data_IF_252515786503
#
_entry.id   IF_252515786503
#
_cell.length_a   1.000
_cell.length_b   1.000
_cell.length_c   1.000
_cell.angle_alpha   90.00
_cell.angle_beta   90.00
_cell.angle_gamma   90.00
#
_symmetry.space_group_name_H-M   'P 1'
#
loop_
_entity.id
_entity.type
_entity.pdbx_description
1 polymer ?
#
# COMPACT_ATOMS: atom_id res chain seq x y z
N UNK A 1 4.00 -10.79 -7.59
CA UNK A 1 3.69 -11.51 -6.15
C UNK A 1 4.94 -12.56 -6.45
N UNK A 2 4.89 -13.46 -7.11
CA UNK A 2 5.92 -14.34 -6.70
C UNK A 2 7.14 -14.81 -7.07
N UNK A 3 7.85 -13.12 -7.62
CA UNK A 3 9.35 -13.13 -7.08
C UNK A 3 9.35 -11.98 -5.80
N UNK A 4 8.09 -11.56 -5.45
CA UNK A 4 8.67 -10.63 -3.81
C UNK A 4 8.30 -12.58 -2.69
N UNK A 5 7.85 -13.13 -3.28
CA UNK A 5 7.31 -14.67 -2.61
C UNK A 5 8.77 -15.60 -1.91
N UNK A 6 9.27 -15.63 -3.93
CA UNK A 6 10.74 -16.38 -3.62
C UNK A 6 12.14 -15.34 -2.95
N UNK A 7 11.65 -13.93 -2.85
CA UNK A 7 12.92 -12.76 -2.13
C UNK A 7 12.74 -13.33 -0.48
N UNK A 8 10.92 -13.26 -0.42
CA UNK A 8 11.06 -13.50 1.26
C UNK A 8 11.20 -15.15 1.86
N UNK A 9 10.62 -16.02 1.01
CA UNK A 9 10.92 -17.30 1.82
C UNK A 9 12.18 -18.17 1.38
N UNK A 10 12.45 -17.52 0.54
CA UNK A 10 14.24 -18.30 -0.33
C UNK A 10 15.06 -17.55 0.17
N UNK A 11 15.26 -16.73 -0.79
CA UNK A 11 16.96 -16.45 -0.90
C UNK A 11 16.91 -15.63 0.45
N UNK A 12 16.36 -14.34 0.81
CA UNK A 12 16.66 -14.01 1.90
C UNK A 12 17.02 -14.89 3.39
N UNK A 13 15.87 -15.74 3.52
CA UNK A 13 16.45 -16.52 4.51
C UNK A 13 17.42 -17.61 4.25
N UNK A 14 17.85 -18.08 3.06
CA UNK A 14 18.98 -18.66 2.70
C UNK A 14 20.18 -17.87 2.58
N UNK A 15 20.53 -17.05 2.16
CA UNK A 15 21.30 -16.13 2.56
C UNK A 15 21.83 -15.65 3.75
N UNK A 16 20.51 -15.35 5.14
CA UNK A 16 20.97 -15.39 5.95
C UNK A 16 21.42 -16.55 6.67
N UNK A 17 21.45 -17.70 6.70
CA UNK A 17 21.58 -18.81 6.77
C UNK A 17 23.15 -19.63 6.85
N UNK A 18 23.40 -18.89 5.04
CA UNK A 18 24.58 -19.04 5.02
C UNK A 18 25.66 -17.97 5.41
N UNK A 19 25.38 -16.99 5.53
CA UNK A 19 26.39 -15.81 6.27
C UNK A 19 26.45 -16.48 7.92
N UNK A 20 25.51 -16.93 8.49
CA UNK A 20 25.27 -17.87 10.16
C UNK A 20 26.93 -18.62 9.75
N UNK A 21 26.44 -19.78 8.64
CA UNK A 21 27.59 -21.29 8.72
C UNK A 21 28.43 -20.55 8.19
N UNK A 22 28.97 -18.99 7.30
CA UNK A 22 30.09 -18.87 7.25
C UNK A 22 30.45 -18.07 8.73
N UNK A 23 30.16 -17.54 9.53
CA UNK A 23 30.48 -17.41 10.61
C UNK A 23 31.38 -18.48 11.75
N UNK A 24 30.09 -19.68 11.80
CA UNK A 24 31.03 -20.94 12.42
C UNK A 24 32.04 -21.21 11.88
N UNK A 25 32.09 -21.39 10.49
CA UNK A 25 33.31 -21.73 9.82
C UNK A 25 34.02 -21.21 9.81
N UNK A 26 34.29 -19.79 10.03
CA UNK A 26 35.31 -18.81 10.38
C UNK A 26 36.01 -19.08 11.47
N UNK A 27 35.12 -19.44 12.52
CA UNK A 27 35.50 -19.49 13.93
C UNK A 27 36.80 -20.93 13.88
N UNK A 28 35.91 -22.17 13.09
CA UNK A 28 37.43 -22.99 13.23
C UNK A 28 38.01 -23.06 12.25
N UNK A 29 38.27 -22.27 11.12
CA UNK A 29 39.41 -22.12 10.35
C UNK A 29 40.04 -21.33 11.23
N UNK A 30 40.00 -20.23 12.27
CA UNK A 30 40.76 -19.14 13.02
C UNK A 30 41.40 -20.51 14.04
N UNK A 31 40.89 -21.04 14.30
CA UNK A 31 41.07 -22.16 15.67
C UNK A 31 42.39 -23.25 14.93
N UNK A 32 41.52 -23.31 13.13
CA UNK A 32 43.01 -24.34 12.71
C UNK A 32 43.91 -23.53 12.22
N UNK A 33 44.26 -22.28 12.05
CA UNK A 33 45.09 -21.19 11.62
C UNK A 33 46.47 -21.18 12.68
N UNK A 34 45.37 -20.93 13.74
CA UNK A 34 46.29 -20.92 15.36
C UNK A 34 47.07 -22.35 15.63
N UNK A 35 46.97 -23.17 15.67
CA UNK A 35 46.90 -24.64 15.64
C UNK A 35 48.13 -25.30 14.65
N UNK A 36 47.56 -24.75 13.48
CA UNK A 36 48.80 -24.97 12.11
C UNK A 36 50.43 -23.73 12.39
N UNK A 37 49.76 -22.74 13.01
CA UNK A 37 51.25 -22.46 13.26
C UNK A 37 52.02 -22.92 14.44
N UNK A 38 51.70 -22.99 15.51
CA UNK A 38 51.94 -23.51 16.84
C UNK A 38 52.54 -24.66 16.33
N UNK A 39 52.04 -25.95 15.75
CA UNK A 39 52.18 -26.97 15.21
C UNK A 39 53.54 -27.42 13.85
N UNK A 40 53.17 -26.44 13.14
CA UNK A 40 53.94 -26.47 11.92
C UNK A 40 55.51 -25.98 12.48
N UNK A 41 56.36 -26.89 11.39
CA UNK A 41 58.32 -26.67 12.00
C UNK A 41 58.16 -25.69 10.93
N UNK A 42 57.61 -25.11 10.01
CA UNK A 42 57.97 -24.01 8.88
C UNK A 42 56.65 -22.85 9.34
N UNK A 43 57.36 -22.06 9.94
CA UNK A 43 56.19 -21.07 10.15
C UNK A 43 55.82 -19.41 9.51
N UNK A 44 56.61 -20.10 8.42
CA UNK A 44 56.75 -19.04 7.54
C UNK A 44 55.59 -19.43 6.19
N UNK A 45 55.55 -20.99 5.76
CA UNK A 45 54.58 -21.57 5.00
C UNK A 45 53.06 -21.30 6.22
N UNK A 46 53.54 -22.06 7.37
CA UNK A 46 51.77 -22.01 8.06
C UNK A 46 51.57 -20.18 8.04
N UNK A 47 52.28 -19.47 7.92
CA UNK A 47 51.38 -17.83 8.22
C UNK A 47 50.92 -17.60 6.11
N UNK A 48 51.48 -18.20 5.60
CA UNK A 48 51.30 -17.78 4.01
C UNK A 48 49.87 -18.61 3.94
N UNK A 49 49.52 -19.57 4.49
CA UNK A 49 48.19 -20.43 4.35
C UNK A 49 47.37 -19.80 4.88
N UNK A 50 47.64 -18.87 6.20
CA UNK A 50 46.90 -18.09 7.41
C UNK A 50 46.72 -17.37 6.46
N UNK A 51 47.09 -16.68 5.76
CA UNK A 51 46.68 -15.15 5.00
C UNK A 51 45.87 -15.55 3.79
N UNK A 52 46.18 -16.94 2.77
CA UNK A 52 45.16 -17.33 2.13
C UNK A 52 43.38 -17.13 2.63
N UNK A 53 43.84 -18.55 3.80
CA UNK A 53 42.37 -18.76 4.36
C UNK A 53 41.45 -16.80 4.81
N UNK A 54 42.40 -15.94 5.49
CA UNK A 54 41.88 -14.82 5.69
C UNK A 54 41.02 -13.83 4.64
N UNK A 55 42.28 -13.79 2.93
CA UNK A 55 41.68 -13.07 1.91
C UNK A 55 40.56 -13.68 1.47
N UNK A 56 40.57 -15.61 1.21
CA UNK A 56 39.21 -16.23 0.98
C UNK A 56 38.13 -15.97 1.60
N UNK A 57 38.02 -15.81 3.46
CA UNK A 57 36.92 -15.60 4.17
C UNK A 57 36.37 -14.68 3.92
N UNK A 58 37.31 -13.13 3.87
CA UNK A 58 36.69 -11.77 3.65
C UNK A 58 36.16 -12.03 2.31
N UNK A 59 36.55 -12.18 1.66
CA UNK A 59 36.03 -12.43 0.07
C UNK A 59 34.62 -13.12 0.18
N UNK A 60 34.22 -14.28 0.81
CA UNK A 60 33.50 -15.07 0.72
C UNK A 60 32.58 -14.25 1.79
N UNK A 61 32.46 -13.32 2.46
CA UNK A 61 31.71 -13.05 3.68
C UNK A 61 31.20 -11.53 2.71
N UNK A 62 32.22 -10.76 2.55
CA UNK A 62 31.90 -9.88 1.58
C UNK A 62 30.24 -9.96 0.62
N UNK A 63 31.10 -11.39 -0.24
CA UNK A 63 30.07 -11.05 -1.76
C UNK A 63 28.57 -12.05 -0.75
N UNK A 64 29.07 -12.90 -0.10
CA UNK A 64 27.28 -13.24 0.80
C UNK A 64 26.93 -11.77 1.41
N UNK A 65 27.10 -10.87 1.95
CA UNK A 65 26.43 -9.54 2.43
C UNK A 65 26.07 -8.84 1.22
N UNK A 66 27.44 -8.85 0.08
CA UNK A 66 26.51 -8.31 -0.83
C UNK A 66 25.33 -8.63 -1.59
N UNK A 67 25.33 -10.26 -1.68
CA UNK A 67 24.03 -10.28 -2.25
C UNK A 67 23.29 -10.63 -1.33
N UNK A 68 22.92 -10.57 -0.25
CA UNK A 68 21.87 -10.24 0.57
C UNK A 68 21.03 -9.21 0.29
N UNK A 69 22.20 -7.88 0.72
CA UNK A 69 21.85 -6.69 0.42
C UNK A 69 20.99 -6.38 -0.87
N UNK A 70 21.54 -6.85 -2.17
CA UNK A 70 20.98 -6.78 -2.99
C UNK A 70 19.34 -6.99 -3.14
N UNK A 71 19.12 -8.42 -2.67
CA UNK A 71 17.39 -9.35 -2.40
C UNK A 71 16.79 -8.04 -1.43
N UNK A 72 17.48 -7.62 -0.56
CA UNK A 72 16.49 -7.00 0.43
C UNK A 72 16.21 -6.03 -0.10
N UNK A 73 17.28 -4.82 -0.94
CA UNK A 73 16.59 -3.80 -1.94
C UNK A 73 16.01 -4.01 -2.57
N UNK A 74 15.93 -5.16 -3.89
CA UNK A 74 14.59 -5.82 -4.95
C UNK A 74 13.49 -5.93 -4.04
N UNK A 75 13.63 -6.76 -2.57
CA UNK A 75 12.20 -6.94 -1.86
C UNK A 75 11.41 -5.20 -1.79
N UNK A 76 12.57 -4.77 -0.83
CA UNK A 76 11.63 -3.12 -0.89
C UNK A 76 11.18 -2.02 -2.25
N UNK A 77 11.64 -2.28 -3.15
CA UNK A 77 11.51 -1.62 -4.74
C UNK A 77 10.27 -2.28 -4.71
N UNK A 78 10.32 -4.01 -4.69
CA UNK A 78 8.90 -4.18 -5.14
C UNK A 78 7.76 -3.90 -4.47
N UNK A 79 8.01 -4.01 -2.95
CA UNK A 79 7.00 -3.27 -2.22
C UNK A 79 6.15 -2.40 -2.34
N UNK A 80 7.09 -1.23 -2.09
CA UNK A 80 7.08 -0.23 -2.60
C UNK A 80 6.51 0.45 -3.91
N UNK A 81 6.70 -0.13 -4.78
CA UNK A 81 5.62 -0.34 -6.04
C UNK A 81 4.83 -0.40 -5.87
N UNK A 82 3.77 -1.82 -5.20
CA UNK A 82 2.75 -2.13 -5.01
C UNK A 82 1.62 -0.98 -4.04
N UNK A 83 2.82 -0.62 -3.02
CA UNK A 83 1.97 0.23 -2.33
C UNK A 83 1.94 2.04 -3.26
N UNK A 84 2.35 2.28 -4.45
CA UNK A 84 2.09 2.94 -5.29
C UNK A 84 0.76 2.89 -6.32
N UNK A 85 1.00 1.50 -6.69
CA UNK A 85 -0.04 0.74 -7.28
C UNK A 85 -1.50 0.98 -6.11
N UNK A 86 -1.53 0.57 -5.00
CA UNK A 86 -2.63 1.00 -3.94
C UNK A 86 -3.15 2.05 -3.94
N UNK A 87 -2.03 2.89 -3.87
CA UNK A 87 -2.77 4.15 -3.49
C UNK A 87 -3.33 4.73 -4.71
N UNK A 88 -3.09 5.12 -6.08
CA UNK A 88 -3.54 5.22 -7.00
C UNK A 88 -4.59 4.15 -7.37
N UNK A 89 -4.69 3.20 -6.92
CA UNK A 89 -6.25 2.34 -7.01
C UNK A 89 -6.98 2.97 -5.71
N UNK A 90 -6.88 3.48 -5.06
CA UNK A 90 -7.38 4.38 -3.89
C UNK A 90 -7.70 5.53 -4.78
N UNK A 91 -6.46 6.07 -5.04
CA UNK A 91 -7.29 7.75 -5.77
C UNK A 91 -8.44 7.98 -6.69
N UNK A 92 -7.96 6.46 -7.62
CA UNK A 92 -9.43 5.81 -8.70
C UNK A 92 -10.51 5.76 -7.67
N UNK A 93 -10.70 5.04 -6.88
CA UNK A 93 -12.28 4.85 -6.23
C UNK A 93 -12.58 6.01 -6.15
N UNK A 94 -11.71 6.92 -5.03
CA UNK A 94 -12.16 8.15 -4.36
C UNK A 94 -12.66 9.38 -5.35
N UNK A 95 -11.94 9.05 -6.40
CA UNK A 95 -12.43 10.04 -7.89
C UNK A 95 -13.89 9.44 -8.20
N UNK A 96 -13.90 8.43 -8.48
CA UNK A 96 -15.21 7.73 -9.35
C UNK A 96 -16.43 7.72 -8.01
N UNK A 97 -15.70 7.58 -6.37
CA UNK A 97 -17.20 7.66 -5.41
C UNK A 97 -17.08 9.60 -5.86
N UNK A 98 -16.70 10.25 -5.53
CA UNK A 98 -16.66 11.75 -5.57
C UNK A 98 -17.49 12.19 -7.09
N UNK A 99 -17.35 12.08 -8.23
CA UNK A 99 -17.97 11.85 -8.96
C UNK A 99 -19.16 11.51 -9.39
N UNK A 100 -19.45 10.09 -9.26
CA UNK A 100 -20.92 9.15 -9.47
C UNK A 100 -21.56 10.13 -8.20
N UNK A 101 -21.43 9.98 -6.71
CA UNK A 101 -22.15 10.88 -5.97
C UNK A 101 -22.34 12.28 -6.40
N UNK A 102 -22.13 13.13 -6.76
CA UNK A 102 -21.72 14.39 -7.19
C UNK A 102 -23.16 14.37 -8.27
N UNK A 103 -22.60 13.80 -9.24
CA UNK A 103 -23.91 13.46 -10.42
C UNK A 103 -25.05 12.90 -10.16
N UNK A 104 -25.36 11.79 -9.03
CA UNK A 104 -26.44 11.69 -8.56
C UNK A 104 -26.77 12.54 -7.80
N UNK A 105 -26.38 13.76 -6.97
CA UNK A 105 -27.21 14.98 -6.34
C UNK A 105 -27.48 15.49 -7.43
N UNK A 106 -26.98 16.06 -8.34
CA UNK A 106 -27.38 17.18 -9.28
C UNK A 106 -28.70 16.60 -10.45
N UNK A 107 -28.87 15.17 -10.26
CA UNK A 107 -30.00 14.67 -11.49
C UNK A 107 -30.84 14.44 -10.08
N UNK A 108 -30.40 14.03 -8.99
CA UNK A 108 -31.89 14.44 -8.15
C UNK A 108 -32.48 15.74 -7.99
N UNK A 109 -31.64 16.56 -7.43
CA UNK A 109 -31.63 18.03 -7.64
C UNK A 109 -32.38 18.43 -8.90
N UNK A 110 -31.99 18.29 -10.28
CA UNK A 110 -33.22 18.97 -11.46
C UNK A 110 -33.98 17.94 -11.43
N UNK A 111 -34.29 16.45 -10.93
CA UNK A 111 -35.80 16.03 -10.84
C UNK A 111 -36.38 16.66 -9.79
N UNK A 112 -36.08 16.95 -8.64
CA UNK A 112 -36.70 17.86 -7.85
C UNK A 112 -37.99 19.17 -8.38
N UNK A 113 -36.74 19.69 -8.74
CA UNK A 113 -37.41 21.04 -9.59
C UNK A 113 -38.24 20.94 -10.52
N UNK A 114 -37.91 19.74 -11.49
CA UNK A 114 -38.77 19.49 -12.74
C UNK A 114 -40.49 18.70 -12.47
N UNK A 115 -40.14 18.14 -11.51
CA UNK A 115 -41.31 17.84 -10.16
C UNK A 115 -42.40 19.17 -9.70
N UNK A 116 -41.59 19.58 -9.30
CA UNK A 116 -42.22 21.03 -8.18
C UNK A 116 -42.97 22.32 -9.39
N UNK A 117 -42.27 22.08 -10.59
CA UNK A 117 -42.26 23.12 -11.93
C UNK A 117 -43.46 22.26 -12.89
N UNK A 118 -43.98 21.05 -12.73
CA UNK A 118 -45.16 20.64 -13.30
C UNK A 118 -46.61 20.47 -12.26
N UNK A 119 -45.99 20.21 -11.05
CA UNK A 119 -47.07 20.46 -10.39
C UNK A 119 -47.47 22.14 -10.01
N UNK A 120 -46.73 22.99 -10.03
CA UNK A 120 -47.42 24.19 -10.10
C UNK A 120 -48.75 24.68 -11.64
N UNK A 121 -47.63 24.25 -12.42
CA UNK A 121 -48.30 24.18 -13.40
C UNK A 121 -49.91 23.60 -13.76
N UNK A 122 -49.94 22.67 -13.18
CA UNK A 122 -51.19 21.74 -12.90
C UNK A 122 -52.28 22.53 -11.97
N UNK A 123 -51.62 22.95 -11.05
CA UNK A 123 -52.14 23.40 -9.87
C UNK A 123 -52.64 24.73 -10.42
N UNK A 124 -51.88 26.16 -11.11
CA UNK A 124 -52.60 26.96 -11.85
C UNK A 124 -53.47 26.88 -12.43
N UNK A 125 -54.06 25.14 -13.66
CA UNK A 125 -55.07 25.52 -14.27
C UNK A 125 -56.19 24.98 -13.54
N UNK A 126 -56.32 24.68 -12.08
CA UNK A 126 -57.22 24.20 -11.51
C UNK A 126 -57.53 25.10 -10.25
N UNK A 127 -58.39 26.00 -10.86
CA UNK A 127 -59.07 27.60 -9.75
C UNK A 127 -58.21 28.11 -8.88
N UNK A 128 -57.58 29.59 -9.20
CA UNK A 128 -57.24 30.17 -8.31
C UNK A 128 -57.02 30.41 -6.79
N UNK A 129 -58.55 29.99 -6.23
CA UNK A 129 -58.68 30.79 -4.95
C UNK A 129 -58.30 29.08 -3.89
N UNK A 130 -58.83 28.51 -4.00
CA UNK A 130 -58.25 27.16 -2.94
C UNK A 130 -56.53 26.79 -3.07
N UNK A 131 -55.57 26.81 -4.21
CA UNK A 131 -54.18 26.55 -4.67
C UNK A 131 -53.38 27.82 -3.58
N UNK A 132 -53.90 28.36 -3.06
CA UNK A 132 -52.43 29.25 -2.17
C UNK A 132 -51.94 28.65 -1.11
N UNK A 133 -52.90 27.53 -0.24
CA UNK A 133 -52.40 26.59 0.62
C UNK A 133 -51.87 25.29 0.19
N UNK A 134 -52.28 24.70 -0.94
CA UNK A 134 -51.41 23.67 -1.68
C UNK A 134 -49.99 24.08 -1.82
N UNK A 135 -49.90 24.95 -2.74
CA UNK A 135 -48.67 25.64 -3.16
C UNK A 135 -47.65 25.70 -2.17
N UNK A 136 -48.04 26.53 -0.79
CA UNK A 136 -47.26 26.69 -0.08
C UNK A 136 -46.69 25.13 0.39
N UNK A 137 -47.58 24.51 0.84
CA UNK A 137 -47.63 22.85 1.19
C UNK A 137 -46.59 21.94 0.43
N UNK A 138 -46.61 21.89 -0.76
CA UNK A 138 -45.47 21.34 -1.59
C UNK A 138 -44.21 22.28 -1.66
N UNK A 139 -44.11 23.44 -1.28
CA UNK A 139 -42.41 23.89 -1.55
C UNK A 139 -41.91 23.19 -0.22
N UNK A 140 -43.08 23.57 1.31
CA UNK A 140 -42.57 22.98 2.23
C UNK A 140 -42.09 21.33 2.66
N UNK A 141 -42.56 20.53 1.48
CA UNK A 141 -42.14 19.13 1.16
C UNK A 141 -41.29 19.37 0.46
N UNK A 142 -40.94 19.81 -0.59
CA UNK A 142 -39.80 19.91 -1.69
C UNK A 142 -38.35 20.54 -0.60
N UNK A 143 -38.66 21.58 -0.01
CA UNK A 143 -37.35 21.77 1.04
C UNK A 143 -37.18 20.86 2.29
N UNK A 144 -38.16 20.22 2.87
CA UNK A 144 -38.18 19.09 4.03
C UNK A 144 -37.55 17.74 3.23
N UNK A 145 -37.69 17.73 1.70
CA UNK A 145 -36.93 16.28 1.21
C UNK A 145 -35.81 16.73 0.58
N UNK A 146 -35.41 18.09 0.36
CA UNK A 146 -33.99 18.29 0.08
C UNK A 146 -32.82 18.48 1.24
N UNK A 147 -33.64 19.26 2.72
CA UNK A 147 -32.37 18.97 3.44
C UNK A 147 -32.22 17.66 4.09
N UNK A 148 -33.55 16.39 3.91
CA UNK A 148 -33.22 15.39 4.62
C UNK A 148 -32.42 14.17 2.82
N UNK A 149 -32.17 14.95 1.84
CA UNK A 149 -30.94 14.06 1.50
C UNK A 149 -29.88 15.07 1.67
N UNK A 150 -29.32 15.74 2.18
CA UNK A 150 -28.68 16.66 2.55
C UNK A 150 -27.69 16.28 3.72
N UNK A 151 -29.00 15.65 4.71
CA UNK A 151 -28.66 15.10 6.33
C UNK A 151 -27.71 13.53 5.54
N UNK A 152 -28.50 13.04 4.87
CA UNK A 152 -27.87 11.85 4.74
C UNK A 152 -26.50 11.65 3.58
N UNK A 153 -26.29 12.97 3.02
CA UNK A 153 -24.70 13.10 2.41
C UNK A 153 -24.06 13.46 3.47
N UNK A 154 -24.21 13.99 4.51
CA UNK A 154 -23.52 14.55 5.42
C UNK A 154 -22.79 12.95 6.48
N UNK A 155 -23.39 12.35 6.69
CA UNK A 155 -23.24 10.93 7.94
C UNK A 155 -22.67 9.96 6.93
N UNK A 156 -22.39 10.24 5.41
CA UNK A 156 -21.38 8.91 4.91
C UNK A 156 -19.82 10.01 4.62
N UNK A 157 -19.68 11.18 4.56
CA UNK A 157 -18.48 11.38 4.93
C UNK A 157 -17.70 11.53 6.15
N UNK A 158 -18.23 11.78 7.42
CA UNK A 158 -17.90 11.40 8.66
C UNK A 158 -17.53 9.90 9.06
N UNK A 159 -17.83 9.36 8.50
CA UNK A 159 -17.50 7.97 8.76
C UNK A 159 -16.59 6.93 7.77
N UNK A 160 -15.89 7.82 7.40
CA UNK A 160 -14.16 7.14 6.95
C UNK A 160 -12.83 7.71 6.90
#
# INVERSE_FOLDING_TARGET
MAELQMLLEEEIPAGRSALLDSFTNLERVAEYCESNYVQSPDKHRALEETKNYTTQSLASVAYLINTLANNVLQMLDIQASQLRRMESSINHISQVRYTVHSYSFQMGENQALTVSSITTTRLGANDPSRNLSAISVLRLISVCDKARCIFNSFELLDAS
#
